data_IF_742619768783
#
_entry.id   IF_742619768783
#
_cell.length_a   1.000
_cell.length_b   1.000
_cell.length_c   1.000
_cell.angle_alpha   90.00
_cell.angle_beta   90.00
_cell.angle_gamma   90.00
#
_symmetry.space_group_name_H-M   'P 1'
#
loop_
_entity.id
_entity.type
_entity.pdbx_description
1 polymer ?
#
# COMPACT_ATOMS: atom_id res chain seq x y z
N UNK A 1 -56.43 -7.43 -34.27
CA UNK A 1 -55.72 -8.68 -33.44
C UNK A 1 -54.97 -8.53 -32.27
N UNK A 2 -55.24 -9.01 -31.33
CA UNK A 2 -55.38 -8.71 -30.31
C UNK A 2 -54.03 -9.88 -29.53
N UNK A 3 -52.43 -9.20 -29.96
CA UNK A 3 -51.58 -10.62 -29.18
C UNK A 3 -51.61 -10.67 -27.96
N UNK A 4 -51.70 -11.50 -27.31
CA UNK A 4 -51.61 -11.56 -25.20
C UNK A 4 -50.94 -12.70 -25.76
N UNK A 5 -49.36 -12.10 -25.89
CA UNK A 5 -48.03 -13.24 -25.20
C UNK A 5 -48.39 -14.00 -24.22
N UNK A 6 -49.63 -13.88 -23.14
CA UNK A 6 -49.63 -14.58 -21.62
C UNK A 6 -50.85 -14.88 -21.58
N UNK A 7 -51.54 -15.56 -22.56
CA UNK A 7 -53.07 -16.18 -23.09
C UNK A 7 -52.52 -17.77 -22.91
N UNK A 8 -51.87 -18.48 -21.92
CA UNK A 8 -51.70 -19.81 -22.34
C UNK A 8 -52.22 -20.84 -21.80
N UNK A 9 -53.84 -20.04 -21.70
CA UNK A 9 -55.32 -21.07 -21.89
C UNK A 9 -55.12 -21.93 -23.10
N UNK A 10 -54.90 -21.45 -24.41
CA UNK A 10 -54.96 -22.21 -25.85
C UNK A 10 -54.62 -23.32 -25.45
N UNK A 11 -53.38 -23.66 -24.51
CA UNK A 11 -52.53 -24.83 -25.21
C UNK A 11 -53.62 -25.86 -24.01
N UNK A 12 -52.92 -27.34 -24.76
CA UNK A 12 -53.35 -28.47 -23.44
C UNK A 12 -52.66 -28.17 -22.30
N UNK A 13 -53.43 -29.21 -21.06
CA UNK A 13 -53.29 -28.41 -19.89
C UNK A 13 -51.57 -29.32 -19.72
N UNK A 14 -50.74 -30.18 -19.82
CA UNK A 14 -49.51 -30.65 -19.78
C UNK A 14 -48.51 -29.25 -20.60
N UNK A 15 -48.86 -28.62 -21.73
CA UNK A 15 -47.83 -27.70 -22.61
C UNK A 15 -48.19 -26.16 -21.17
N UNK A 16 -49.35 -26.27 -21.22
CA UNK A 16 -50.02 -24.86 -20.49
C UNK A 16 -48.87 -24.76 -18.99
N UNK A 17 -48.83 -26.03 -18.31
CA UNK A 17 -48.04 -26.09 -17.42
C UNK A 17 -46.38 -25.96 -17.47
N UNK A 18 -45.72 -26.39 -18.44
CA UNK A 18 -44.53 -26.50 -18.65
C UNK A 18 -44.33 -24.54 -19.15
N UNK A 19 -45.37 -24.12 -19.76
CA UNK A 19 -44.88 -22.87 -20.39
C UNK A 19 -45.10 -21.60 -19.31
N UNK A 20 -46.12 -21.96 -18.10
CA UNK A 20 -45.65 -21.25 -16.91
C UNK A 20 -45.17 -21.59 -16.36
N UNK A 21 -44.33 -22.74 -16.19
CA UNK A 21 -42.82 -22.90 -15.54
C UNK A 21 -41.87 -21.72 -15.88
N UNK A 22 -41.40 -21.91 -17.50
CA UNK A 22 -40.37 -21.31 -17.42
C UNK A 22 -40.67 -20.19 -17.61
N UNK A 23 -41.59 -19.62 -18.03
CA UNK A 23 -41.81 -18.01 -17.37
C UNK A 23 -41.74 -17.52 -16.27
N UNK A 24 -42.70 -18.22 -15.42
CA UNK A 24 -41.85 -17.95 -14.56
C UNK A 24 -40.85 -18.21 -13.46
N UNK A 25 -39.97 -18.74 -14.31
CA UNK A 25 -38.81 -19.02 -13.52
C UNK A 25 -37.97 -17.78 -14.61
N UNK A 26 -38.41 -17.60 -15.56
CA UNK A 26 -37.75 -16.35 -16.25
C UNK A 26 -37.40 -15.06 -15.89
N UNK A 27 -38.59 -14.79 -14.78
CA UNK A 27 -39.45 -13.69 -14.02
C UNK A 27 -38.14 -13.64 -12.58
N UNK A 28 -38.36 -14.92 -12.05
CA UNK A 28 -37.50 -14.75 -10.68
C UNK A 28 -36.06 -14.72 -10.78
N UNK A 29 -35.46 -15.42 -12.27
CA UNK A 29 -34.11 -15.36 -12.01
C UNK A 29 -33.63 -13.86 -12.76
N UNK A 30 -34.56 -13.27 -13.71
CA UNK A 30 -33.89 -11.51 -14.08
C UNK A 30 -34.37 -11.01 -13.16
N UNK A 31 -35.97 -11.00 -11.81
CA UNK A 31 -35.40 -10.36 -10.73
C UNK A 31 -34.14 -11.02 -9.51
N UNK A 32 -34.03 -11.33 -9.63
CA UNK A 32 -33.04 -11.85 -8.80
C UNK A 32 -31.49 -11.58 -9.33
N UNK A 33 -31.38 -11.45 -10.54
CA UNK A 33 -30.31 -10.63 -11.11
C UNK A 33 -30.27 -9.25 -11.59
N UNK A 34 -30.89 -8.18 -11.13
CA UNK A 34 -31.06 -6.75 -10.70
C UNK A 34 -31.09 -7.15 -9.75
N UNK A 35 -31.38 -7.67 -8.35
CA UNK A 35 -31.44 -7.67 -7.02
C UNK A 35 -30.31 -7.55 -6.79
N UNK A 36 -29.40 -8.40 -7.09
CA UNK A 36 -27.63 -8.78 -7.28
C UNK A 36 -27.16 -7.74 -7.63
N UNK A 37 -27.00 -7.09 -8.60
CA UNK A 37 -26.67 -6.16 -9.36
C UNK A 37 -26.54 -4.78 -8.77
N UNK A 38 -27.96 -4.47 -8.37
CA UNK A 38 -28.37 -3.13 -7.42
C UNK A 38 -27.41 -3.81 -6.06
N UNK A 39 -27.44 -4.25 -5.53
CA UNK A 39 -26.62 -4.89 -4.04
C UNK A 39 -24.84 -5.22 -5.04
N UNK A 40 -24.69 -5.43 -5.92
CA UNK A 40 -23.00 -4.89 -6.11
C UNK A 40 -22.60 -3.66 -6.80
N UNK A 41 -23.70 -2.65 -7.25
CA UNK A 41 -22.91 -1.45 -7.27
C UNK A 41 -23.20 -0.44 -5.60
N UNK A 42 -23.54 -1.53 -4.32
CA UNK A 42 -23.59 -0.71 -3.54
C UNK A 42 -22.63 -1.22 -2.76
N UNK A 43 -22.33 -2.46 -2.97
CA UNK A 43 -20.74 -3.25 -2.60
C UNK A 43 -19.65 -3.04 -2.76
N UNK A 44 -19.29 -3.29 -4.05
CA UNK A 44 -18.33 -3.01 -4.78
C UNK A 44 -17.87 -1.02 -5.30
N UNK A 45 -18.27 -0.48 -4.60
CA UNK A 45 -17.49 0.32 -4.70
C UNK A 45 -16.33 0.72 -5.13
N UNK A 46 -15.43 1.94 -5.85
CA UNK A 46 -13.86 2.05 -5.61
C UNK A 46 -13.07 2.42 -4.41
N UNK A 47 -13.98 2.24 -3.03
CA UNK A 47 -14.02 2.81 -1.64
C UNK A 47 -13.09 2.01 -1.02
N UNK A 48 -12.11 1.16 -1.51
CA UNK A 48 -11.21 0.99 -0.43
C UNK A 48 -9.82 1.82 0.46
N UNK A 49 -9.41 3.08 -0.78
CA UNK A 49 -9.20 3.87 -0.03
C UNK A 49 -9.65 5.14 1.06
N UNK A 50 -10.65 5.17 0.37
CA UNK A 50 -12.08 6.39 1.29
C UNK A 50 -12.27 5.42 2.55
N UNK A 51 -12.59 4.42 2.57
CA UNK A 51 -13.32 3.70 4.00
C UNK A 51 -12.02 3.36 4.36
N UNK A 52 -10.51 3.39 4.41
CA UNK A 52 -9.37 3.56 5.14
C UNK A 52 -9.36 5.00 5.90
N UNK A 53 -9.33 6.02 5.08
CA UNK A 53 -9.16 7.46 5.58
C UNK A 53 -10.40 8.09 6.35
N UNK A 54 -11.35 7.52 5.82
CA UNK A 54 -12.83 7.72 7.15
C UNK A 54 -12.42 7.35 8.59
N UNK A 55 -11.62 6.22 8.65
CA UNK A 55 -11.59 5.66 10.12
C UNK A 55 -10.34 6.61 10.78
N UNK A 56 -9.88 7.27 9.87
CA UNK A 56 -8.85 8.16 10.49
C UNK A 56 -9.35 9.11 11.37
N UNK A 57 -10.66 9.51 10.92
CA UNK A 57 -11.38 10.59 11.87
C UNK A 57 -11.96 10.03 12.77
N UNK A 58 -12.37 8.62 12.58
CA UNK A 58 -13.22 8.34 13.50
C UNK A 58 -12.65 7.44 14.62
N UNK A 59 -10.99 7.07 15.00
CA UNK A 59 -10.19 6.64 15.60
C UNK A 59 -9.09 8.28 16.23
N UNK A 60 -9.27 8.88 16.25
CA UNK A 60 -8.99 9.84 16.85
C UNK A 60 -7.05 9.51 17.41
N UNK A 61 -7.08 9.13 15.95
CA UNK A 61 -5.51 8.56 16.29
C UNK A 61 -4.45 9.66 16.33
N UNK A 62 -5.04 10.36 15.63
CA UNK A 62 -3.64 12.01 16.03
C UNK A 62 -3.68 12.17 17.31
N UNK A 63 -5.01 12.37 17.63
CA UNK A 63 -4.59 12.82 19.28
C UNK A 63 -4.16 12.07 20.25
N UNK A 64 -4.20 10.27 19.94
CA UNK A 64 -3.43 9.09 20.52
C UNK A 64 -1.87 9.43 20.70
N UNK A 65 -1.25 9.71 19.27
CA UNK A 65 -0.10 9.67 19.14
C UNK A 65 0.12 11.17 19.62
N UNK A 66 -0.27 12.36 19.69
CA UNK A 66 0.18 13.31 20.21
C UNK A 66 0.18 13.42 21.72
N UNK A 67 -0.13 12.45 22.27
CA UNK A 67 -0.59 12.33 24.12
C UNK A 67 1.10 11.16 24.42
N UNK A 68 1.92 10.40 23.14
CA UNK A 68 2.67 10.18 23.67
C UNK A 68 4.05 11.35 23.50
N UNK A 69 5.28 10.51 24.42
CA UNK A 69 6.38 11.44 23.99
C UNK A 69 6.88 10.16 23.84
N UNK A 70 7.64 10.05 21.88
CA UNK A 70 8.65 9.34 21.71
C UNK A 70 10.23 9.63 21.45
N UNK A 71 10.76 8.49 21.72
CA UNK A 71 12.22 8.73 21.67
C UNK A 71 13.24 7.57 20.42
N UNK A 72 14.33 8.11 20.36
CA UNK A 72 14.91 7.47 19.14
C UNK A 72 16.52 7.06 18.95
N UNK A 73 17.00 6.04 18.61
CA UNK A 73 18.43 5.86 18.44
C UNK A 73 18.61 5.11 17.19
N UNK A 74 19.69 5.53 16.81
CA UNK A 74 20.51 4.71 15.74
C UNK A 74 21.57 4.04 15.65
N UNK A 75 21.78 3.03 15.11
CA UNK A 75 22.72 2.17 15.51
C UNK A 75 23.61 1.61 14.16
N UNK A 76 24.73 1.44 14.58
CA UNK A 76 26.24 2.15 15.56
C UNK A 76 25.80 3.50 14.98
N UNK A 77 26.00 4.11 16.09
CA UNK A 77 25.80 5.62 16.10
C UNK A 77 27.78 6.28 16.10
N UNK A 78 27.90 6.76 14.69
CA UNK A 78 29.36 7.08 15.31
C UNK A 78 29.77 8.31 16.32
N UNK A 79 29.12 8.10 17.15
CA UNK A 79 29.15 9.33 18.61
C UNK A 79 28.70 8.63 19.21
N UNK A 80 28.28 9.59 20.51
CA UNK A 80 27.45 9.09 21.49
C UNK A 80 26.57 9.28 21.24
N UNK A 81 26.10 7.99 21.24
CA UNK A 81 24.74 7.02 20.95
C UNK A 81 23.63 7.46 21.67
N UNK A 82 23.21 8.77 21.98
CA UNK A 82 22.59 9.71 22.82
C UNK A 82 21.27 9.30 21.59
N UNK A 83 20.55 8.45 22.94
CA UNK A 83 18.64 8.43 22.77
C UNK A 83 17.89 10.21 22.38
N UNK A 84 17.50 10.14 21.41
CA UNK A 84 16.97 11.55 21.21
C UNK A 84 15.34 11.44 21.19
N UNK A 85 14.62 13.29 21.23
CA UNK A 85 13.13 12.93 21.85
C UNK A 85 12.78 13.28 20.17
N UNK A 86 11.93 12.85 20.03
CA UNK A 86 10.88 13.01 18.71
C UNK A 86 9.91 14.40 19.32
N UNK A 87 9.98 15.03 18.17
CA UNK A 87 8.78 16.16 18.07
C UNK A 87 7.55 15.95 17.75
N UNK A 88 6.49 16.24 18.34
CA UNK A 88 5.37 16.22 17.48
C UNK A 88 5.09 17.24 16.65
N UNK A 89 4.50 17.22 15.65
CA UNK A 89 4.05 18.29 14.56
C UNK A 89 2.70 17.80 13.42
N UNK A 90 1.86 18.45 13.54
CA UNK A 90 0.78 18.36 12.59
C UNK A 90 1.13 18.82 11.35
N UNK A 91 2.52 19.52 10.93
CA UNK A 91 2.65 20.37 9.60
C UNK A 91 3.24 20.00 8.90
N UNK A 92 2.88 19.32 7.66
CA UNK A 92 3.56 18.69 6.56
C UNK A 92 4.25 19.47 5.52
N UNK A 93 5.21 19.17 5.20
CA UNK A 93 5.69 19.62 4.09
C UNK A 93 5.05 20.17 2.31
N UNK A 94 5.08 21.23 2.15
CA UNK A 94 4.46 21.64 0.98
C UNK A 94 4.15 20.48 -0.49
N UNK A 95 4.97 19.53 -0.30
CA UNK A 95 5.18 18.57 -1.22
C UNK A 95 4.11 17.23 -0.98
N UNK A 96 4.16 17.33 0.17
CA UNK A 96 2.97 16.36 0.86
C UNK A 96 1.90 16.89 1.00
N UNK A 97 1.29 17.94 1.21
CA UNK A 97 0.38 19.25 1.05
C UNK A 97 -0.48 18.83 -0.42
N UNK A 98 0.60 19.27 -1.26
CA UNK A 98 0.18 18.97 -2.68
C UNK A 98 -0.30 17.85 -2.75
N UNK A 99 0.41 16.54 -2.82
CA UNK A 99 0.00 15.64 -3.12
C UNK A 99 -1.06 15.00 -2.63
N UNK A 100 -1.27 15.50 -1.21
CA UNK A 100 -2.95 15.54 -0.34
C UNK A 100 -3.98 16.15 -1.05
N UNK A 101 -3.69 17.35 -1.59
CA UNK A 101 -4.05 17.58 -1.87
C UNK A 101 -5.10 17.68 -3.47
N UNK A 102 -3.83 17.24 -4.18
CA UNK A 102 -4.37 16.80 -5.42
C UNK A 102 -4.90 15.22 -5.57
N UNK A 103 -5.09 14.99 -4.54
CA UNK A 103 -6.43 13.55 -4.16
C UNK A 103 -7.25 13.73 -3.38
N UNK A 104 -7.66 14.91 -2.53
CA UNK A 104 -8.95 15.27 -2.17
C UNK A 104 -8.65 14.97 -0.95
N UNK A 105 -7.59 14.47 -0.18
CA UNK A 105 -7.20 14.27 1.05
C UNK A 105 -6.48 15.09 1.90
N UNK A 106 -6.54 16.58 1.16
CA UNK A 106 -6.46 17.87 2.58
C UNK A 106 -7.10 18.50 3.25
N UNK A 107 -8.37 18.00 3.53
CA UNK A 107 -9.27 17.92 4.44
C UNK A 107 -8.86 17.06 5.85
N UNK A 108 -7.99 16.12 5.96
CA UNK A 108 -7.00 15.53 7.14
C UNK A 108 -6.37 16.21 7.83
N UNK A 109 -5.91 15.91 9.24
CA UNK A 109 -4.64 16.98 9.47
C UNK A 109 -4.00 15.35 9.40
N UNK A 110 -2.96 14.98 9.03
CA UNK A 110 -1.76 14.48 9.70
C UNK A 110 -1.18 15.01 10.68
N UNK A 111 -0.38 13.20 11.32
CA UNK A 111 -0.20 12.99 12.52
C UNK A 111 1.16 12.09 12.96
N UNK A 112 1.93 12.55 13.21
CA UNK A 112 3.24 12.12 13.49
C UNK A 112 3.62 12.76 14.04
N UNK A 113 5.11 11.69 14.45
CA UNK A 113 6.60 12.06 15.26
C UNK A 113 7.45 13.15 14.40
N UNK A 114 7.90 13.78 14.66
CA UNK A 114 9.32 14.22 13.89
C UNK A 114 10.30 14.27 14.28
N UNK A 115 11.51 13.35 14.01
CA UNK A 115 12.74 13.81 14.80
C UNK A 115 13.13 14.93 13.77
N UNK A 116 14.28 16.00 14.43
CA UNK A 116 14.61 16.86 13.96
C UNK A 116 15.47 16.57 13.24
N UNK A 117 15.61 17.69 11.63
CA UNK A 117 16.27 17.72 10.81
C UNK A 117 18.02 17.26 11.12
N UNK A 118 18.37 17.33 12.18
CA UNK A 118 19.51 17.01 12.89
C UNK A 118 20.06 15.84 13.31
N UNK A 119 20.42 14.86 11.86
CA UNK A 119 20.67 13.67 11.76
C UNK A 119 22.50 13.60 11.87
N UNK A 120 23.36 14.79 12.32
CA UNK A 120 24.48 14.88 12.45
C UNK A 120 25.10 13.69 13.40
N UNK A 121 26.38 12.89 12.32
CA UNK A 121 27.06 11.89 12.85
C UNK A 121 26.12 10.62 13.25
N UNK A 122 24.99 10.58 12.68
CA UNK A 122 24.41 9.14 12.78
C UNK A 122 24.37 8.53 11.67
N UNK A 123 24.55 8.91 10.61
CA UNK A 123 25.28 8.50 9.52
C UNK A 123 26.62 8.39 8.91
N UNK A 124 26.56 7.41 8.20
CA UNK A 124 28.62 7.57 7.81
C UNK A 124 28.24 8.80 6.49
N UNK A 125 29.55 9.36 6.47
CA UNK A 125 29.33 10.59 4.94
C UNK A 125 29.77 9.55 3.82
N UNK A 126 28.97 9.57 2.51
CA UNK A 126 29.18 9.42 1.74
C UNK A 126 30.17 10.13 0.59
N UNK A 127 30.97 9.80 -0.28
CA UNK A 127 31.98 10.77 -0.80
C UNK A 127 32.08 9.80 -2.09
N UNK A 128 31.18 10.73 -3.13
CA UNK A 128 30.97 10.34 -4.46
C UNK A 128 31.39 11.31 -5.27
N UNK A 129 33.13 10.82 -5.64
CA UNK A 129 34.35 12.05 -6.62
C UNK A 129 34.54 11.35 -7.59
N UNK A 130 35.64 11.51 -8.11
CA UNK A 130 36.79 10.84 -9.13
C UNK A 130 37.29 10.06 -8.60
N UNK A 131 37.81 10.84 -7.00
CA UNK A 131 38.78 10.35 -6.63
C UNK A 131 38.07 9.32 -5.92
N UNK A 132 36.93 8.98 -5.57
CA UNK A 132 36.43 8.64 -3.97
C UNK A 132 34.97 7.15 -4.38
N UNK A 133 35.37 6.60 -5.16
CA UNK A 133 34.08 5.63 -5.43
C UNK A 133 33.79 4.68 -4.46
N UNK A 134 32.72 4.80 -3.74
CA UNK A 134 32.54 3.95 -2.28
C UNK A 134 31.34 2.18 -2.85
N UNK A 135 33.16 1.15 -2.52
CA UNK A 135 32.22 -0.10 -3.26
C UNK A 135 31.36 -0.56 -2.19
N UNK A 136 30.15 -1.27 -2.78
CA UNK A 136 28.96 -1.74 -2.53
C UNK A 136 27.88 -0.98 -1.74
N UNK A 137 27.06 -1.31 -0.94
CA UNK A 137 25.76 -1.06 -0.27
C UNK A 137 26.60 -0.33 0.99
N UNK A 138 26.09 0.54 1.76
CA UNK A 138 26.74 1.14 2.51
C UNK A 138 26.18 0.12 3.78
N UNK A 139 26.81 -0.08 5.10
CA UNK A 139 26.20 -0.43 5.80
C UNK A 139 25.19 -0.22 6.38
N UNK A 140 24.07 -1.17 6.76
CA UNK A 140 22.86 -1.25 7.73
C UNK A 140 22.63 -0.73 8.70
N UNK A 141 22.17 0.80 9.20
CA UNK A 141 22.07 1.31 10.17
C UNK A 141 20.67 0.77 11.04
N UNK A 142 20.59 0.63 12.14
CA UNK A 142 19.08 -0.02 12.95
C UNK A 142 18.31 1.42 13.66
N UNK A 143 17.50 1.42 13.09
CA UNK A 143 16.74 2.89 13.89
C UNK A 143 15.63 2.09 15.00
N UNK A 144 15.99 2.34 16.04
CA UNK A 144 14.96 1.92 16.95
C UNK A 144 14.26 2.92 17.60
N UNK A 145 12.96 2.63 18.03
CA UNK A 145 12.25 3.93 18.82
C UNK A 145 11.60 2.99 19.79
N UNK A 146 11.11 3.92 21.04
CA UNK A 146 10.69 4.04 22.27
C UNK A 146 9.66 4.98 22.33
N UNK A 147 8.28 4.70 23.41
CA UNK A 147 7.62 5.27 23.44
C UNK A 147 7.14 5.67 24.93
N UNK A 148 6.87 6.53 25.63
CA UNK A 148 5.96 6.45 26.88
C UNK A 148 5.10 7.59 26.86
N UNK A 149 4.42 7.62 27.98
CA UNK A 149 2.98 8.55 27.46
C UNK A 149 3.69 10.32 28.10
N UNK A 150 3.21 10.94 28.09
CA UNK A 150 2.87 12.37 28.15
C UNK A 150 3.32 12.81 29.41
N UNK A 151 2.67 11.86 30.76
CA UNK A 151 2.67 12.18 32.24
C UNK A 151 3.88 11.56 32.48
N UNK A 152 4.67 10.28 31.76
CA UNK A 152 5.70 9.52 32.49
C UNK A 152 6.92 9.74 31.80
N UNK A 153 7.01 11.00 30.89
CA UNK A 153 8.00 11.25 29.62
C UNK A 153 9.52 11.74 30.28
N UNK A 154 9.44 11.94 32.05
CA UNK A 154 10.61 12.10 32.94
C UNK A 154 10.75 10.97 33.64
N UNK A 155 9.96 9.99 33.45
CA UNK A 155 10.95 8.31 34.03
C UNK A 155 11.25 7.50 32.91
N UNK A 156 12.48 7.59 32.61
CA UNK A 156 13.24 6.92 31.80
C UNK A 156 12.77 4.58 31.92
N UNK A 157 12.41 4.70 32.55
CA UNK A 157 11.88 2.99 32.92
C UNK A 157 10.36 3.07 32.40
N UNK A 158 9.52 3.87 32.46
CA UNK A 158 8.58 3.90 31.08
C UNK A 158 8.15 4.07 29.92
N UNK A 159 9.18 4.27 29.47
CA UNK A 159 9.65 4.16 28.12
C UNK A 159 9.71 2.76 27.31
N UNK A 160 9.07 1.97 26.71
CA UNK A 160 9.00 0.70 25.90
C UNK A 160 9.65 1.01 24.49
N UNK A 161 9.86 -0.02 23.78
CA UNK A 161 9.99 -0.28 22.61
C UNK A 161 8.47 -0.21 22.14
N UNK A 162 8.49 -0.12 20.35
CA UNK A 162 7.15 -0.15 19.63
C UNK A 162 7.24 -1.81 19.70
N UNK A 163 5.71 -1.85 19.67
CA UNK A 163 6.08 -3.42 19.53
C UNK A 163 5.94 -4.39 17.98
N UNK A 164 6.68 -5.18 18.18
CA UNK A 164 7.24 -6.50 17.26
C UNK A 164 8.28 -5.15 15.87
N UNK A 165 8.90 -4.66 16.18
CA UNK A 165 9.83 -4.22 15.92
C UNK A 165 11.12 -5.26 15.49
N UNK A 166 11.36 -5.51 14.02
CA UNK A 166 12.32 -6.61 13.57
C UNK A 166 13.60 -6.56 14.19
N UNK A 167 14.40 -8.09 14.48
CA UNK A 167 15.48 -7.90 15.06
C UNK A 167 16.53 -7.40 13.45
N UNK A 168 17.45 -6.60 13.91
CA UNK A 168 18.06 -6.35 13.04
C UNK A 168 19.41 -6.74 12.88
N UNK A 169 19.77 -6.84 11.62
CA UNK A 169 20.90 -7.74 10.78
C UNK A 169 22.06 -7.77 11.93
N UNK A 170 22.34 -5.99 11.90
CA UNK A 170 23.93 -6.31 12.36
C UNK A 170 23.59 -6.17 13.84
N UNK A 171 22.80 -6.53 14.42
CA UNK A 171 22.71 -6.67 15.74
C UNK A 171 23.77 -7.28 16.82
N UNK A 172 23.97 -8.79 16.15
CA UNK A 172 24.51 -10.11 16.47
C UNK A 172 26.46 -9.93 16.10
N UNK A 173 26.97 -8.98 15.19
CA UNK A 173 28.17 -8.44 14.76
C UNK A 173 28.85 -8.41 15.51
N UNK A 174 28.54 -7.69 16.98
CA UNK A 174 29.58 -7.03 17.78
C UNK A 174 29.64 -5.84 17.68
N UNK A 175 29.53 -5.15 16.71
CA UNK A 175 29.91 -3.51 16.41
C UNK A 175 28.94 -2.86 17.46
N UNK A 176 27.73 -3.63 17.76
CA UNK A 176 27.07 -2.01 18.77
C UNK A 176 27.39 -2.62 20.34
N UNK A 177 27.14 -1.67 20.77
CA UNK A 177 27.52 -1.79 22.86
C UNK A 177 26.11 -2.78 23.09
N UNK A 178 26.46 -3.41 24.12
CA UNK A 178 26.53 -4.92 24.64
C UNK A 178 25.03 -4.14 25.12
N UNK A 179 24.63 -2.74 25.49
CA UNK A 179 23.20 -2.43 26.29
C UNK A 179 22.37 -1.81 24.89
N UNK A 180 23.12 -1.87 23.88
CA UNK A 180 22.06 -1.24 22.57
C UNK A 180 20.82 -1.89 22.19
N UNK A 181 19.82 -1.63 22.24
CA UNK A 181 19.11 -2.29 21.63
C UNK A 181 18.93 -3.45 20.29
N UNK A 182 18.75 -4.36 20.70
CA UNK A 182 18.97 -5.85 19.29
C UNK A 182 17.74 -5.48 18.07
N UNK A 183 16.68 -4.58 18.25
CA UNK A 183 15.24 -4.66 17.76
C UNK A 183 15.26 -3.01 17.00
N UNK A 184 14.53 -2.99 15.74
CA UNK A 184 14.14 -1.83 15.18
C UNK A 184 14.13 -2.43 13.68
N UNK A 185 14.85 -1.03 12.88
CA UNK A 185 14.32 -1.26 10.86
C UNK A 185 15.81 -0.74 11.02
N UNK A 186 16.33 -2.03 10.42
CA UNK A 186 17.49 -1.98 8.93
C UNK A 186 17.27 -0.83 8.42
N UNK A 187 18.08 0.00 7.82
CA UNK A 187 18.14 1.21 6.78
C UNK A 187 19.99 1.26 6.58
N UNK A 188 19.79 0.86 5.39
CA UNK A 188 21.03 1.33 4.46
C UNK A 188 21.19 2.75 4.25
N UNK A 189 22.62 3.77 4.09
CA UNK A 189 22.23 5.01 3.88
C UNK A 189 22.48 5.16 2.57
N UNK A 190 23.17 4.68 1.78
CA UNK A 190 23.25 4.62 0.17
C UNK A 190 22.82 2.85 -0.05
N UNK A 191 22.67 3.20 -1.58
CA UNK A 191 22.66 1.51 -2.12
C UNK A 191 23.86 1.42 -3.32
N UNK A 192 24.17 0.93 -3.65
CA UNK A 192 25.39 1.09 -4.94
C UNK A 192 24.81 0.38 -6.72
N UNK A 193 24.47 0.79 -7.26
CA UNK A 193 23.75 0.58 -8.77
C UNK A 193 25.10 -0.03 -9.90
N UNK A 194 24.91 -1.06 -9.85
CA UNK A 194 26.06 -1.38 -11.10
C UNK A 194 25.30 -1.31 -12.34
N UNK A 195 25.75 -0.23 -13.29
CA UNK A 195 25.40 -0.56 -14.46
C UNK A 195 26.85 -0.94 -16.05
N UNK A 196 26.46 -2.38 -16.13
CA UNK A 196 27.36 -2.79 -17.30
C UNK A 196 27.05 -1.67 -18.55
N UNK A 197 27.45 -1.10 -18.78
CA UNK A 197 27.32 -0.36 -19.87
C UNK A 197 27.93 -1.32 -21.76
N UNK A 198 27.21 -1.43 -22.89
CA UNK A 198 28.02 -1.88 -23.85
C UNK A 198 28.49 -0.90 -24.58
N UNK A 199 29.67 -0.68 -24.91
CA UNK A 199 30.12 0.89 -25.22
C UNK A 199 31.34 0.66 -25.02
N UNK A 200 32.22 1.47 -25.63
CA UNK A 200 33.63 1.91 -25.53
C UNK A 200 33.99 3.68 -25.53
N UNK A 201 35.46 3.82 -25.08
CA UNK A 201 35.73 4.72 -24.82
C UNK A 201 34.85 5.76 -24.29
N UNK A 202 34.60 7.61 -24.60
CA UNK A 202 33.58 8.07 -24.36
C UNK A 202 32.63 8.27 -24.35
N UNK A 203 31.88 7.57 -25.70
CA UNK A 203 31.00 7.13 -25.89
C UNK A 203 29.89 6.11 -24.41
N UNK A 204 30.72 5.84 -23.39
CA UNK A 204 30.62 5.09 -22.06
C UNK A 204 30.39 6.05 -21.28
N UNK A 205 30.91 6.95 -21.10
CA UNK A 205 31.42 8.11 -20.20
C UNK A 205 29.96 9.00 -20.36
N UNK A 206 29.64 9.41 -21.76
CA UNK A 206 28.68 10.01 -21.35
C UNK A 206 26.90 9.31 -21.20
N UNK A 207 27.20 8.15 -21.42
CA UNK A 207 25.95 7.28 -21.05
C UNK A 207 26.06 7.22 -19.81
N UNK A 208 26.68 6.77 -18.93
CA UNK A 208 27.33 6.81 -17.56
C UNK A 208 26.71 8.36 -16.46
N UNK A 209 27.19 9.44 -17.19
CA UNK A 209 26.87 10.21 -16.90
C UNK A 209 24.97 11.32 -17.04
N UNK A 210 24.82 10.53 -17.91
CA UNK A 210 23.13 10.69 -18.48
C UNK A 210 22.80 10.21 -16.68
N UNK A 211 22.95 9.23 -16.18
CA UNK A 211 22.73 8.38 -15.79
C UNK A 211 22.87 8.48 -14.36
N UNK A 212 24.04 9.93 -14.41
CA UNK A 212 24.23 10.35 -12.60
C UNK A 212 25.14 9.31 -12.18
N UNK A 213 26.03 8.87 -13.44
CA UNK A 213 26.53 8.01 -12.93
C UNK A 213 28.16 8.12 -12.84
N UNK A 214 29.21 7.41 -12.38
CA UNK A 214 30.96 7.59 -12.66
C UNK A 214 31.52 6.39 -12.97
N UNK A 215 32.00 6.42 -14.43
CA UNK A 215 32.42 5.76 -15.35
C UNK A 215 33.88 5.54 -14.28
N UNK A 216 34.32 4.60 -13.97
CA UNK A 216 35.41 3.54 -13.34
C UNK A 216 36.28 2.58 -14.75
N UNK A 217 37.12 2.98 -15.31
CA UNK A 217 38.14 2.12 -16.04
C UNK A 217 38.94 1.10 -15.13
N UNK A 218 38.30 -0.63 -16.13
CA UNK A 218 39.19 -1.29 -15.41
C UNK A 218 40.62 -1.36 -15.63
N UNK A 219 41.36 -2.03 -14.83
CA UNK A 219 42.73 -2.26 -15.18
C UNK A 219 43.33 -2.87 -16.88
N UNK A 220 42.22 -3.31 -17.58
CA UNK A 220 42.36 -3.42 -19.04
C UNK A 220 42.51 -2.57 -19.90
N UNK A 221 42.20 -1.02 -18.75
CA UNK A 221 42.16 0.02 -19.82
C UNK A 221 41.19 0.28 -20.97
N UNK A 222 40.25 -0.75 -21.25
CA UNK A 222 39.50 -0.52 -22.34
C UNK A 222 37.89 -0.82 -22.04
N UNK A 223 37.57 -1.86 -20.65
CA UNK A 223 36.34 -1.65 -20.66
C UNK A 223 36.09 -0.89 -19.00
N UNK A 224 35.22 -0.33 -18.80
CA UNK A 224 34.46 0.20 -17.21
C UNK A 224 33.73 -0.45 -16.57
N UNK A 225 33.22 0.10 -15.53
CA UNK A 225 32.15 0.39 -14.72
C UNK A 225 31.37 1.86 -14.40
N UNK A 226 29.98 1.70 -14.77
CA UNK A 226 29.05 2.85 -14.52
C UNK A 226 28.76 2.60 -13.21
N UNK A 227 29.78 3.49 -12.41
CA UNK A 227 28.55 3.50 -11.13
C UNK A 227 27.75 4.37 -10.51
N UNK A 228 26.47 4.03 -9.91
CA UNK A 228 25.46 4.85 -10.00
C UNK A 228 25.30 4.92 -8.19
N UNK A 229 24.37 5.38 -8.10
CA UNK A 229 23.43 5.51 -6.21
C UNK A 229 22.40 5.98 -5.94
N UNK A 230 22.24 5.12 -5.02
CA UNK A 230 20.89 5.90 -4.08
C UNK A 230 20.97 6.44 -2.97
N UNK A 231 20.85 7.39 -2.62
CA UNK A 231 21.46 7.83 -1.15
C UNK A 231 19.88 7.76 -0.54
N UNK A 232 19.79 7.85 1.23
CA UNK A 232 18.85 8.24 1.90
C UNK A 232 18.47 9.75 2.04
N UNK A 233 17.37 10.22 1.51
CA UNK A 233 16.94 11.62 2.18
C UNK A 233 15.79 11.51 3.03
N UNK A 234 15.26 10.31 3.22
CA UNK A 234 13.46 10.41 4.20
C UNK A 234 13.85 8.99 4.72
N UNK A 235 13.50 9.45 6.51
CA UNK A 235 13.04 7.42 6.82
C UNK A 235 11.76 8.36 6.88
N UNK A 236 10.52 6.61 7.16
CA UNK A 236 9.20 7.11 7.29
C UNK A 236 9.30 5.76 8.06
N UNK A 237 8.70 5.93 9.13
CA UNK A 237 7.67 4.25 9.90
C UNK A 237 6.29 4.34 10.18
N UNK A 238 6.30 3.22 9.63
CA UNK A 238 3.93 3.32 9.98
C UNK A 238 4.02 2.34 11.12
N UNK A 239 3.02 3.03 12.03
CA UNK A 239 2.67 2.36 13.49
C UNK A 239 0.49 1.79 13.35
N UNK A 240 0.56 0.66 13.73
CA UNK A 240 -0.59 0.75 13.99
C UNK A 240 -1.06 0.78 15.27
N UNK A 241 -2.24 1.27 15.86
CA UNK A 241 -2.93 1.52 16.95
C UNK A 241 -3.24 0.52 17.28
N UNK A 242 -3.11 -0.84 18.67
CA UNK A 242 -3.86 -1.91 18.73
C UNK A 242 -4.64 -1.90 20.19
N UNK A 243 -5.30 -2.41 20.31
CA UNK A 243 -6.12 -1.54 21.80
C UNK A 243 -5.92 -3.44 22.05
N UNK A 244 -5.56 -4.18 23.88
CA UNK A 244 -5.76 -4.68 24.14
C UNK A 244 -6.65 -5.47 24.86
N UNK A 245 -7.06 -6.41 25.23
CA UNK A 245 -8.54 -7.73 25.79
C UNK A 245 -8.65 -6.23 27.15
N UNK A 246 -7.80 -5.70 28.27
CA UNK A 246 -7.99 -4.36 28.78
C UNK A 246 -8.72 -2.68 28.72
N UNK A 247 -8.74 -2.93 27.28
CA UNK A 247 -8.81 -1.39 26.83
C UNK A 247 -7.58 -0.50 26.80
N UNK A 248 -6.27 -1.29 26.69
CA UNK A 248 -4.95 -0.78 26.63
C UNK A 248 -4.55 -0.56 25.34
N UNK A 249 -4.23 0.96 24.90
CA UNK A 249 -3.47 1.14 23.34
C UNK A 249 -2.09 0.75 23.61
N UNK A 250 -1.71 -0.02 22.42
CA UNK A 250 0.00 -0.25 22.19
C UNK A 250 0.14 0.17 20.86
N UNK A 251 1.16 0.26 20.55
CA UNK A 251 1.82 0.64 19.56
C UNK A 251 3.04 -0.46 18.39
N UNK A 252 2.16 -1.16 17.05
CA UNK A 252 3.16 -1.83 16.91
C UNK A 252 3.30 -1.29 15.48
N UNK A 253 4.49 -1.89 15.32
CA UNK A 253 5.68 -1.50 13.92
C UNK A 253 4.62 -2.33 13.26
N UNK A 254 4.12 -1.13 11.46
CA UNK A 254 3.33 -2.43 10.09
C UNK A 254 4.33 -1.64 9.24
N UNK A 255 5.70 -1.73 9.31
CA UNK A 255 6.47 -1.41 8.15
C UNK A 255 6.95 0.29 7.89
N UNK A 256 7.11 0.21 6.93
CA UNK A 256 7.53 1.93 6.12
C UNK A 256 6.34 2.71 5.80
N UNK A 257 6.74 4.16 5.57
CA UNK A 257 5.65 4.72 4.97
C UNK A 257 5.33 4.39 3.22
N UNK A 258 6.23 4.00 2.55
CA UNK A 258 6.19 4.37 0.99
C UNK A 258 6.19 2.75 0.68
N UNK A 259 6.48 3.03 -1.19
CA UNK A 259 6.03 2.10 -1.81
C UNK A 259 6.68 0.81 -1.11
N UNK A 260 5.88 -0.68 -1.15
CA UNK A 260 6.94 -1.92 -0.86
C UNK A 260 7.07 -1.96 0.50
N UNK A 261 6.04 -1.12 1.35
CA UNK A 261 7.01 -0.90 3.00
C UNK A 261 7.92 -0.62 3.50
N UNK A 262 8.65 0.03 2.47
CA UNK A 262 9.79 0.59 2.10
C UNK A 262 9.91 1.69 3.33
N UNK A 263 10.79 1.49 4.53
CA UNK A 263 10.94 2.46 5.53
C UNK A 263 11.38 4.30 5.16
N UNK A 264 12.72 3.50 3.65
CA UNK A 264 13.39 4.89 2.64
C UNK A 264 13.03 5.33 1.68
N UNK A 265 13.78 6.62 1.42
CA UNK A 265 13.43 7.35 0.54
C UNK A 265 14.76 7.42 -0.21
N UNK A 266 15.32 6.89 -1.24
CA UNK A 266 16.20 7.05 -1.87
C UNK A 266 16.31 8.17 -3.18
N UNK A 267 17.56 8.51 -3.56
CA UNK A 267 17.18 9.46 -4.61
C UNK A 267 18.89 9.11 -5.06
N UNK A 268 19.23 9.70 -6.18
CA UNK A 268 20.34 9.53 -7.37
C UNK A 268 21.24 10.37 -6.78
N UNK A 269 22.06 9.90 -6.35
CA UNK A 269 23.45 10.47 -5.93
C UNK A 269 24.20 11.28 -7.25
N UNK A 270 24.14 12.45 -7.27
CA UNK A 270 25.23 13.12 -8.19
C UNK A 270 26.76 12.88 -7.81
N UNK A 271 27.42 12.92 -8.88
CA UNK A 271 29.40 12.48 -8.62
C UNK A 271 29.55 14.05 -8.72
N UNK A 272 30.60 14.20 -8.06
CA UNK A 272 31.54 15.21 -7.76
C UNK A 272 31.07 16.01 -5.91
N UNK A 273 29.97 15.00 -5.43
CA UNK A 273 29.40 15.62 -4.00
C UNK A 273 29.74 14.45 -2.88
N UNK A 274 29.44 15.44 -1.74
CA UNK A 274 29.57 14.92 -0.47
C UNK A 274 28.42 14.88 0.30
N UNK A 275 27.98 13.65 0.55
CA UNK A 275 26.50 13.65 1.14
C UNK A 275 27.02 13.14 2.71
N UNK A 276 26.84 13.81 3.43
CA UNK A 276 26.79 13.98 5.41
C UNK A 276 25.97 13.66 5.73
N UNK A 277 24.08 13.14 5.13
CA UNK A 277 23.01 12.86 6.11
C UNK A 277 22.92 13.78 6.90
N UNK A 278 23.43 15.15 7.35
CA UNK A 278 23.17 15.63 8.65
C UNK A 278 21.61 16.21 9.12
N UNK A 279 20.70 16.20 7.73
CA UNK A 279 19.24 16.40 7.71
C UNK A 279 18.47 15.83 6.91
N UNK A 280 18.50 14.36 7.43
CA UNK A 280 17.64 13.63 7.35
C UNK A 280 16.28 13.75 8.08
N UNK A 281 15.20 14.07 7.62
CA UNK A 281 14.22 13.58 8.13
C UNK A 281 13.62 12.47 8.86
N UNK A 282 12.95 12.37 10.24
CA UNK A 282 12.83 10.67 10.45
C UNK A 282 11.51 10.77 11.26
N UNK A 283 10.30 10.34 10.12
CA UNK A 283 8.68 10.30 10.82
C UNK A 283 8.53 8.85 11.39
N UNK A 284 7.36 9.16 12.11
CA UNK A 284 6.65 7.92 12.65
C UNK A 284 4.89 8.74 12.57
N UNK A 285 4.51 7.79 11.58
CA UNK A 285 3.13 7.79 11.54
C UNK A 285 1.95 6.68 11.61
N UNK A 286 0.53 6.98 11.86
CA UNK A 286 0.16 6.24 12.04
C UNK A 286 -0.44 5.55 10.27
N UNK A 287 -0.48 3.82 10.53
CA UNK A 287 -1.19 3.84 8.85
C UNK A 287 -2.54 3.84 8.37
N UNK A 288 -3.24 4.55 9.46
CA UNK A 288 -4.52 4.85 8.70
C UNK A 288 -4.48 6.35 8.01
N UNK A 289 -2.92 6.91 7.88
CA UNK A 289 -2.48 8.21 7.69
C UNK A 289 -2.80 8.41 6.36
N UNK A 290 -3.64 9.36 6.10
CA UNK A 290 -4.22 9.54 4.61
C UNK A 290 -2.95 9.57 3.65
N UNK A 291 -1.60 10.40 4.24
CA UNK A 291 -0.58 10.34 2.70
C UNK A 291 -0.15 8.61 2.81
N UNK A 292 0.51 7.98 3.91
CA UNK A 292 0.63 6.83 3.88
C UNK A 292 -0.45 6.00 3.19
N UNK A 293 -1.45 5.87 3.29
CA UNK A 293 -2.45 5.07 2.48
C UNK A 293 -2.60 5.38 1.02
N UNK A 294 -2.46 7.03 0.51
CA UNK A 294 -1.90 7.00 -0.88
C UNK A 294 -0.59 6.63 -1.45
N UNK A 295 0.40 6.33 -0.58
CA UNK A 295 1.53 5.61 -0.79
C UNK A 295 1.21 4.45 -0.89
N UNK A 296 0.42 3.70 -0.16
CA UNK A 296 0.07 2.27 -0.31
C UNK A 296 -0.77 1.70 -1.25
N UNK A 297 -1.50 2.82 -2.07
CA UNK A 297 -2.86 1.90 -2.65
C UNK A 297 -2.38 1.29 -4.06
N UNK A 298 -1.18 1.47 -4.10
CA UNK A 298 -0.41 0.12 -5.27
C UNK A 298 -0.48 -1.12 -4.75
N UNK A 299 0.00 -1.06 -3.53
CA UNK A 299 -0.09 -2.50 -2.70
C UNK A 299 -1.65 -2.80 -2.94
N UNK A 300 -1.94 -3.76 -3.54
CA UNK A 300 -3.39 -4.78 -2.88
C UNK A 300 -3.23 -4.64 -0.94
N UNK A 301 -3.93 -4.17 -0.59
CA UNK A 301 -3.83 -4.24 1.10
C UNK A 301 -5.18 -5.62 1.03
N UNK A 302 -4.35 -6.54 1.08
CA UNK A 302 -5.69 -7.90 1.40
C UNK A 302 -5.66 -7.33 2.75
N UNK A 303 -6.59 -6.95 2.73
CA UNK A 303 -8.04 -6.41 3.36
C UNK A 303 -8.43 -8.20 3.58
N UNK A 304 -9.24 -9.12 3.48
CA UNK A 304 -9.57 -9.97 3.62
C UNK A 304 -10.81 -9.26 2.51
N UNK A 305 -11.00 -8.44 1.78
CA UNK A 305 -12.10 -8.42 1.06
C UNK A 305 -11.96 -9.91 0.48
N UNK A 306 -13.15 -10.59 1.67
CA UNK A 306 -13.73 -11.53 1.01
C UNK A 306 -14.37 -11.19 0.11
N UNK A 307 -14.53 -11.77 -1.36
CA UNK A 307 -14.27 -11.50 -2.76
C UNK A 307 -15.92 -11.13 -3.22
N UNK A 308 -16.84 -10.72 -2.00
CA UNK A 308 -18.30 -10.47 -2.12
C UNK A 308 -18.99 -9.86 -3.54
N UNK A 309 -18.33 -8.65 -3.77
CA UNK A 309 -18.53 -7.92 -4.73
C UNK A 309 -18.54 -8.22 -5.68
N UNK A 310 -17.35 -9.08 -6.51
CA UNK A 310 -16.89 -10.15 -7.46
C UNK A 310 -17.78 -11.20 -7.52
N UNK A 311 -18.20 -12.04 -6.20
CA UNK A 311 -18.92 -12.64 -5.87
C UNK A 311 -20.48 -12.50 -6.18
N UNK A 312 -21.26 -11.38 -5.68
CA UNK A 312 -22.41 -10.80 -6.06
C UNK A 312 -22.64 -10.75 -7.52
N UNK A 313 -21.48 -10.05 -8.60
CA UNK A 313 -21.91 -9.76 -9.64
C UNK A 313 -21.54 -11.07 -10.74
N UNK A 314 -20.76 -12.15 -10.25
CA UNK A 314 -20.47 -13.39 -10.79
C UNK A 314 -22.15 -14.31 -10.12
N UNK A 315 -22.63 -13.87 -9.31
CA UNK A 315 -24.10 -14.83 -8.82
C UNK A 315 -25.20 -13.80 -9.84
N UNK A 316 -25.37 -12.62 -9.98
CA UNK A 316 -25.95 -11.51 -10.72
C UNK A 316 -25.96 -11.93 -12.36
N UNK A 317 -24.91 -11.96 -12.89
CA UNK A 317 -24.32 -12.82 -14.10
C UNK A 317 -24.88 -14.10 -14.43
N UNK A 318 -24.89 -15.07 -13.06
CA UNK A 318 -25.52 -16.11 -13.87
C UNK A 318 -26.73 -16.48 -13.47
N UNK A 319 -27.58 -15.35 -12.71
CA UNK A 319 -29.14 -15.52 -12.39
C UNK A 319 -29.46 -14.83 -13.73
N UNK A 320 -28.66 -14.20 -14.69
CA UNK A 320 -29.12 -13.42 -16.02
C UNK A 320 -29.42 -14.34 -17.00
N UNK A 321 -28.32 -14.87 -17.09
CA UNK A 321 -28.32 -16.37 -17.84
C UNK A 321 -29.19 -17.16 -18.09
N UNK A 322 -29.54 -17.64 -16.64
CA UNK A 322 -30.64 -18.80 -16.19
C UNK A 322 -32.23 -18.32 -17.01
N UNK A 323 -32.08 -16.80 -16.53
CA UNK A 323 -33.12 -15.79 -16.91
C UNK A 323 -33.79 -15.76 -18.19
N UNK A 324 -32.54 -15.43 -18.99
CA UNK A 324 -32.36 -15.58 -20.84
C UNK A 324 -32.67 -16.79 -20.78
N UNK A 325 -32.23 -17.77 -20.49
CA UNK A 325 -32.22 -19.15 -21.05
C UNK A 325 -33.79 -19.84 -21.05
N UNK A 326 -34.11 -19.58 -19.83
CA UNK A 326 -35.69 -19.90 -19.77
C UNK A 326 -36.99 -19.36 -20.35
N UNK A 327 -36.25 -17.82 -20.48
CA UNK A 327 -37.06 -17.04 -21.81
C UNK A 327 -36.76 -17.35 -22.84
N UNK A 328 -35.92 -17.66 -23.18
CA UNK A 328 -35.68 -18.35 -24.98
C UNK A 328 -36.40 -19.53 -24.93
N UNK A 329 -36.15 -20.70 -24.11
CA UNK A 329 -36.92 -22.01 -23.78
C UNK A 329 -38.51 -21.30 -24.27
N UNK A 330 -39.00 -20.87 -23.41
CA UNK A 330 -40.56 -20.48 -23.02
C UNK A 330 -40.96 -20.05 -24.69
N UNK A 331 -40.08 -19.21 -25.30
CA UNK A 331 -40.57 -18.85 -26.48
C UNK A 331 -40.34 -19.87 -27.69
N UNK A 332 -39.42 -20.60 -27.55
CA UNK A 332 -39.19 -21.23 -29.04
C UNK A 332 -40.49 -22.70 -28.13
N UNK A 333 -40.42 -22.87 -27.36
CA UNK A 333 -41.38 -24.13 -26.28
C UNK A 333 -42.69 -23.49 -27.23
N UNK A 334 -43.29 -22.07 -26.81
CA UNK A 334 -44.34 -21.49 -27.12
C UNK A 334 -44.64 -21.60 -29.16
N UNK A 335 -43.48 -21.23 -29.77
CA UNK A 335 -43.52 -21.40 -31.52
C UNK A 335 -43.77 -23.05 -31.50
N UNK A 336 -43.35 -23.77 -30.84
CA UNK A 336 -43.48 -25.35 -31.30
C UNK A 336 -45.18 -25.77 -31.56
N UNK A 337 -45.53 -25.45 -29.85
CA UNK A 337 -46.88 -25.66 -29.84
C UNK A 337 -47.71 -24.83 -30.33
N UNK A 338 -47.57 -23.67 -31.06
CA UNK A 338 -48.83 -22.80 -31.84
C UNK A 338 -48.37 -23.53 -33.59
N UNK A 339 -47.23 -24.12 -33.91
CA UNK A 339 -47.17 -25.09 -35.06
C UNK A 339 -48.16 -26.55 -34.98
N UNK A 340 -47.97 -27.02 -33.95
CA UNK A 340 -48.49 -28.39 -33.73
C UNK A 340 -50.11 -28.44 -33.55
N UNK A 341 -50.56 -27.29 -32.96
CA UNK A 341 -52.15 -26.95 -33.21
C UNK A 341 -52.74 -26.44 -34.53
N UNK A 342 -52.09 -26.33 -35.35
CA UNK A 342 -52.76 -25.92 -36.94
C UNK A 342 -53.25 -27.21 -37.40
N UNK A 343 -52.96 -28.33 -36.65
CA UNK A 343 -53.23 -29.74 -37.64
C UNK A 343 -54.88 -30.68 -37.54
N UNK A 344 -55.65 -29.56 -36.70
CA UNK A 344 -56.61 -30.32 -36.02
C UNK A 344 -58.03 -29.93 -36.55
N UNK A 345 -58.09 -28.93 -37.34
CA UNK A 345 -58.75 -27.93 -37.51
C UNK A 345 -59.73 -27.54 -38.55
N UNK A 346 -59.11 -28.15 -39.60
CA UNK A 346 -59.34 -28.00 -41.19
C UNK A 346 -60.07 -29.55 -42.13
N UNK A 347 -61.18 -30.24 -41.56
CA UNK A 347 -61.51 -31.12 -42.77
C UNK A 347 -63.09 -31.28 -42.40
N UNK A 348 -63.32 -30.08 -43.12
CA UNK A 348 -64.97 -29.83 -44.04
C UNK A 348 -65.49 -31.13 -44.53
#
# INVERSE_FOLDING_TARGET
MDWDPFNFKKFEHTAQKVLKALFFTSLIFGGLSVFFFIISLFTGGNGSSTSTVSTWKENDTGKYLSALTMKMKIMPSQGHGVQETMNWTNVESQEIKDLLKKNSLDKYTPSYHLYSTNTAMKFATFIFTDEMVPAGDSQEKCLYIELATNSDRKNPSAYKAIEEMPDCSRSKNGWWNFHDPKIGIDLPTWYQNELTLDCSGKSCIEKCTKKNGLWVLKVDGVHGICYTYDILTHICVTVDTVVDTFGKFHLKYSGGCYAENNPGVYVAAKPGNTYRFEKVPIYVRARSDPYVQLLHKHEKIVVSEENSGNLMRKISLFFFVVGIGAGIGCAVYYKKEEGSGRGYGQSE
#
